data_IF_520694085861
#
_entry.id   IF_520694085861
#
_cell.length_a   1.000
_cell.length_b   1.000
_cell.length_c   1.000
_cell.angle_alpha   90.00
_cell.angle_beta   90.00
_cell.angle_gamma   90.00
#
_symmetry.space_group_name_H-M   'P 1'
#
loop_
_entity.id
_entity.type
_entity.pdbx_description
1 polymer ?
#
# COMPACT_ATOMS: atom_id res chain seq x y z
N UNK A 1 -3.36 -11.96 28.64
CA UNK A 1 -2.19 -12.53 27.31
C UNK A 1 -3.57 -11.70 26.61
N UNK A 2 -3.04 -10.61 26.28
CA UNK A 2 -3.36 -9.89 25.14
C UNK A 2 -3.24 -10.73 24.03
N UNK A 3 -4.53 -10.97 23.12
CA UNK A 3 -4.80 -11.64 22.20
C UNK A 3 -4.71 -10.66 20.81
N UNK A 4 -3.88 -11.40 20.30
CA UNK A 4 -2.74 -10.69 19.35
C UNK A 4 -3.53 -10.62 18.22
N UNK A 5 -4.21 -9.22 17.34
CA UNK A 5 -5.01 -9.16 16.68
C UNK A 5 -4.49 -9.71 15.23
N UNK A 6 -5.26 -10.89 14.84
CA UNK A 6 -4.95 -11.15 13.39
C UNK A 6 -6.02 -11.13 12.67
N UNK A 7 -5.14 -10.38 11.15
CA UNK A 7 -6.15 -9.95 10.08
C UNK A 7 -6.08 -10.63 9.09
N UNK A 8 -7.37 -10.81 8.55
CA UNK A 8 -7.70 -11.47 7.09
C UNK A 8 -7.58 -10.18 5.97
N UNK A 9 -6.73 -11.19 4.52
CA UNK A 9 -6.65 -10.09 3.90
C UNK A 9 -7.17 -10.32 2.63
N UNK A 10 -8.28 -9.36 1.56
CA UNK A 10 -8.29 -9.81 0.75
C UNK A 10 -8.61 -9.05 -0.63
N UNK A 11 -8.09 -8.65 -1.66
CA UNK A 11 -8.18 -7.87 -2.90
C UNK A 11 -9.09 -7.11 -2.71
N UNK A 12 -9.20 -5.47 -3.12
CA UNK A 12 -10.16 -4.86 -3.34
C UNK A 12 -10.82 -5.12 -5.14
N UNK A 13 -11.45 -5.92 -5.30
CA UNK A 13 -12.59 -6.18 -6.18
C UNK A 13 -14.05 -5.27 -6.48
N UNK A 14 -14.76 -5.61 -7.24
CA UNK A 14 -16.20 -5.06 -7.48
C UNK A 14 -17.29 -5.81 -6.21
N UNK A 15 -16.70 -6.73 -5.46
CA UNK A 15 -17.60 -7.48 -4.74
C UNK A 15 -17.44 -6.57 -3.29
N UNK A 16 -16.00 -6.03 -3.16
CA UNK A 16 -15.55 -5.58 -1.86
C UNK A 16 -15.72 -4.37 -2.45
N UNK A 17 -16.00 -3.53 -3.46
CA UNK A 17 -16.00 -2.17 -3.26
C UNK A 17 -16.41 -1.51 -2.32
N UNK A 18 -17.64 -1.85 -1.86
CA UNK A 18 -18.66 -1.25 -0.33
C UNK A 18 -17.76 -1.11 0.52
N UNK A 19 -16.89 -2.11 0.86
CA UNK A 19 -16.23 -2.34 2.04
C UNK A 19 -14.97 -1.58 2.09
N UNK A 20 -14.12 -1.17 0.71
CA UNK A 20 -13.28 0.01 0.82
C UNK A 20 -14.05 1.06 1.02
N UNK A 21 -14.97 1.75 0.09
CA UNK A 21 -15.33 2.63 0.56
C UNK A 21 -15.79 3.05 1.62
N UNK A 22 -16.25 2.18 2.54
CA UNK A 22 -17.02 2.19 4.09
C UNK A 22 -15.74 2.61 4.85
N UNK A 23 -14.46 2.20 4.65
CA UNK A 23 -13.16 2.26 5.37
C UNK A 23 -13.01 3.42 4.98
N UNK A 24 -12.78 4.15 3.84
CA UNK A 24 -12.24 4.91 3.41
C UNK A 24 -12.92 6.30 4.03
N UNK A 25 -14.38 6.09 4.01
CA UNK A 25 -15.53 7.39 4.50
C UNK A 25 -15.20 7.20 5.58
N UNK A 26 -14.65 6.22 6.39
CA UNK A 26 -14.84 6.26 7.95
C UNK A 26 -14.25 7.66 8.36
N UNK A 27 -14.51 7.70 10.18
CA UNK A 27 -13.48 8.82 11.23
C UNK A 27 -12.03 8.42 10.13
N UNK A 28 -11.65 9.54 10.01
CA UNK A 28 -10.45 9.37 10.05
C UNK A 28 -9.50 8.79 8.67
N UNK A 29 -10.75 8.38 8.34
CA UNK A 29 -10.13 7.52 6.80
C UNK A 29 -9.78 8.63 5.84
N UNK A 30 -8.93 8.08 4.25
CA UNK A 30 -8.45 8.40 3.73
C UNK A 30 -9.29 9.50 2.31
N UNK A 31 -10.65 9.73 2.47
CA UNK A 31 -11.64 10.23 1.66
C UNK A 31 -11.42 11.14 0.75
N UNK A 32 -9.97 12.24 1.14
CA UNK A 32 -9.84 13.01 0.41
C UNK A 32 -8.70 12.26 -0.96
N UNK A 33 -8.07 11.49 -0.65
CA UNK A 33 -6.69 10.91 -1.21
C UNK A 33 -7.08 10.23 -2.13
N UNK A 34 -7.96 8.68 -1.17
CA UNK A 34 -8.41 7.75 -2.24
C UNK A 34 -7.22 6.79 -3.40
N UNK A 35 -6.13 7.62 -2.31
CA UNK A 35 -4.85 6.91 -2.88
C UNK A 35 -4.47 6.90 -3.91
N UNK A 36 -5.28 7.63 -4.56
CA UNK A 36 -4.76 8.57 -5.93
C UNK A 36 -3.71 9.43 -6.24
N UNK A 37 -3.51 9.75 -5.03
CA UNK A 37 -2.47 11.26 -5.14
C UNK A 37 -0.74 10.61 -6.07
N UNK A 38 -0.48 9.30 -5.85
CA UNK A 38 0.84 8.75 -6.45
C UNK A 38 0.32 7.87 -7.53
N UNK A 39 -1.02 7.76 -8.31
CA UNK A 39 -1.34 6.77 -9.73
C UNK A 39 -1.24 8.00 -10.63
N UNK A 40 -0.76 7.08 -11.85
CA UNK A 40 -0.18 8.06 -12.63
C UNK A 40 -1.94 8.56 -13.82
N UNK A 41 -1.86 9.65 -14.47
CA UNK A 41 -2.65 9.65 -15.34
C UNK A 41 -4.09 10.61 -14.88
N UNK A 42 -4.41 10.84 -13.83
CA UNK A 42 -5.32 11.66 -13.22
C UNK A 42 -5.08 12.82 -12.65
N UNK A 43 -5.28 14.18 -13.51
CA UNK A 43 -5.70 15.49 -13.23
C UNK A 43 -7.01 15.28 -11.76
N UNK A 44 -7.08 14.61 -11.23
CA UNK A 44 -7.82 14.15 -10.21
C UNK A 44 -7.25 15.32 -8.95
N UNK A 45 -8.13 16.80 -9.03
CA UNK A 45 -7.74 17.53 -7.76
C UNK A 45 -8.73 17.28 -6.40
N UNK A 46 -9.71 17.15 -6.82
CA UNK A 46 -10.83 17.02 -5.28
C UNK A 46 -11.21 14.88 -5.23
N UNK A 47 -11.94 14.91 -3.65
CA UNK A 47 -12.20 13.57 -3.50
C UNK A 47 -12.54 12.93 -4.09
N UNK A 48 -13.90 13.48 -4.58
CA UNK A 48 -15.07 12.61 -5.58
C UNK A 48 -14.54 12.24 -6.90
N UNK A 49 -13.68 13.04 -7.57
CA UNK A 49 -13.06 12.53 -8.75
C UNK A 49 -12.20 11.44 -8.28
N UNK A 50 -10.95 11.72 -7.49
CA UNK A 50 -10.07 10.35 -6.95
C UNK A 50 -10.94 9.31 -6.58
N UNK A 51 -12.21 9.21 -6.43
CA UNK A 51 -13.23 8.15 -5.56
C UNK A 51 -13.65 7.72 -7.00
N UNK A 52 -13.93 8.10 -8.14
CA UNK A 52 -14.57 7.86 -9.19
C UNK A 52 -13.37 7.26 -10.11
N UNK A 53 -12.03 7.71 -9.97
CA UNK A 53 -10.83 7.44 -10.65
C UNK A 53 -10.44 5.69 -10.35
N UNK A 54 -10.24 5.91 -8.76
CA UNK A 54 -9.99 4.10 -8.18
C UNK A 54 -11.15 3.47 -8.24
N UNK A 55 -12.19 3.61 -8.26
CA UNK A 55 -13.37 2.51 -8.83
C UNK A 55 -13.18 2.31 -10.42
N UNK A 56 -12.70 3.24 -11.05
CA UNK A 56 -12.43 2.60 -12.59
C UNK A 56 -11.43 1.52 -12.64
N UNK A 57 -10.55 1.62 -11.75
CA UNK A 57 -9.05 0.55 -11.94
C UNK A 57 -9.78 -0.49 -11.23
N UNK A 58 -11.11 -0.82 -10.19
CA UNK A 58 -11.19 -1.92 -10.13
C UNK A 58 -12.02 -2.61 -10.96
N UNK A 59 -13.19 -1.40 -11.72
CA UNK A 59 -13.63 -2.18 -13.00
C UNK A 59 -13.27 -2.72 -13.75
N UNK A 60 -11.92 -2.20 -14.28
CA UNK A 60 -10.78 -2.65 -15.28
C UNK A 60 -10.23 -4.03 -14.66
N UNK A 61 -10.02 -4.43 -13.62
CA UNK A 61 -10.10 -5.61 -12.64
C UNK A 61 -8.16 -5.30 -12.89
N UNK A 62 -8.07 -4.10 -12.45
CA UNK A 62 -6.48 -4.01 -11.96
C UNK A 62 -6.51 -3.87 -10.66
N UNK A 63 -5.22 -4.66 -10.28
CA UNK A 63 -4.91 -4.51 -8.95
C UNK A 63 -5.12 -3.27 -8.33
N UNK A 64 -5.57 -3.06 -7.18
CA UNK A 64 -5.17 -1.59 -5.88
C UNK A 64 -4.65 -1.81 -5.15
N UNK A 65 -4.86 -2.59 -4.41
CA UNK A 65 -4.28 -2.70 -2.98
C UNK A 65 -5.21 -4.32 -2.31
N UNK A 66 -5.23 -3.78 -0.83
CA UNK A 66 -5.59 -5.11 0.18
C UNK A 66 -6.29 -4.40 1.37
N UNK A 67 -7.86 -4.91 1.60
CA UNK A 67 -8.56 -4.62 2.62
C UNK A 67 -8.05 -6.16 3.69
N UNK A 68 -7.33 -5.86 4.85
CA UNK A 68 -7.54 -6.10 6.22
C UNK A 68 -8.83 -6.14 6.98
N UNK A 69 -9.05 -7.39 7.44
CA UNK A 69 -10.37 -7.58 8.33
C UNK A 69 -10.13 -7.85 9.55
N UNK A 70 -10.95 -7.61 10.10
CA UNK A 70 -10.91 -8.12 11.61
C UNK A 70 -12.15 -8.58 11.68
N UNK A 71 -12.52 -9.46 12.62
CA UNK A 71 -14.18 -10.07 12.50
C UNK A 71 -15.10 -9.81 11.47
N UNK A 72 -14.80 -9.53 10.32
CA UNK A 72 -15.46 -9.26 9.11
C UNK A 72 -15.94 -7.68 8.87
N UNK A 73 -14.93 -7.15 9.52
CA UNK A 73 -15.07 -5.91 9.07
C UNK A 73 -13.90 -5.30 8.56
N UNK A 74 -14.10 -4.03 7.78
CA UNK A 74 -12.27 -3.88 7.18
C UNK A 74 -12.25 -2.97 7.86
N UNK A 75 -10.78 -2.92 8.46
CA UNK A 75 -10.34 -1.92 9.37
C UNK A 75 -8.53 -1.90 8.88
N UNK A 76 -8.09 -2.08 8.15
CA UNK A 76 -6.40 -2.10 7.48
C UNK A 76 -6.47 -1.83 5.54
N UNK A 77 -6.03 -0.83 5.26
CA UNK A 77 -5.89 -1.26 4.15
C UNK A 77 -4.33 -0.97 3.50
N UNK A 78 -3.63 -1.67 2.11
CA UNK A 78 -2.60 -1.01 1.87
C UNK A 78 -2.61 -1.12 0.31
N UNK A 79 -2.27 0.23 -0.38
CA UNK A 79 -1.71 0.51 -1.92
C UNK A 79 -0.77 -0.72 -2.15
N UNK A 80 -1.15 -1.75 -2.84
CA UNK A 80 -0.30 -2.50 -3.83
C UNK A 80 -0.28 -2.95 -4.89
N UNK A 81 0.55 -2.35 -5.61
CA UNK A 81 0.53 -3.02 -7.25
C UNK A 81 1.57 -2.77 -8.18
N UNK A 82 1.51 -3.19 -9.73
CA UNK A 82 2.91 -3.06 -10.40
C UNK A 82 2.92 -1.50 -10.46
N UNK A 83 4.48 -1.48 -9.98
CA UNK A 83 4.82 -0.35 -10.45
C UNK A 83 4.32 0.44 -11.61
N UNK A 84 4.66 0.28 -12.60
CA UNK A 84 3.77 0.95 -13.42
C UNK A 84 2.60 1.60 -13.60
N UNK A 85 1.86 1.14 -12.82
CA UNK A 85 0.25 1.55 -12.49
C UNK A 85 0.57 3.11 -11.23
N UNK A 86 1.59 2.84 -11.06
CA UNK A 86 2.10 4.53 -9.99
C UNK A 86 2.65 5.34 -11.12
N UNK A 87 2.84 6.86 -10.52
CA UNK A 87 3.52 7.86 -11.26
C UNK A 87 5.25 7.55 -10.81
N UNK A 88 6.31 8.34 -11.35
CA UNK A 88 7.30 8.58 -10.61
C UNK A 88 7.32 8.47 -8.98
N UNK A 89 7.61 7.28 -8.78
CA UNK A 89 7.92 7.35 -7.41
C UNK A 89 9.29 7.55 -6.36
N UNK A 90 9.92 8.30 -7.36
CA UNK A 90 11.57 9.01 -7.35
C UNK A 90 12.43 7.51 -6.55
N UNK A 91 12.26 6.33 -6.75
CA UNK A 91 13.40 5.38 -6.83
C UNK A 91 14.52 5.54 -7.86
N UNK A 92 15.41 4.52 -7.38
CA UNK A 92 16.23 4.29 -8.59
C UNK A 92 15.76 3.96 -9.92
N UNK A 93 16.28 4.16 -11.26
CA UNK A 93 15.87 3.52 -12.08
C UNK A 93 16.95 2.77 -12.97
N UNK A 94 16.98 1.91 -11.86
CA UNK A 94 17.98 0.79 -12.91
C UNK A 94 17.10 -0.23 -13.45
N UNK A 95 17.99 -0.76 -14.66
CA UNK A 95 16.78 -1.12 -15.74
C UNK A 95 16.60 -2.84 -14.73
N UNK A 96 15.55 -2.79 -14.69
CA UNK A 96 14.60 -3.74 -14.27
C UNK A 96 14.00 -4.33 -15.87
N UNK A 97 14.54 -5.34 -16.04
CA UNK A 97 14.39 -6.14 -17.69
C UNK A 97 12.81 -6.84 -17.52
N UNK A 98 12.15 -6.39 -16.48
CA UNK A 98 10.39 -6.49 -16.39
C UNK A 98 9.82 -5.52 -15.46
N UNK A 99 9.71 -4.79 -15.87
CA UNK A 99 9.16 -3.43 -14.83
C UNK A 99 7.74 -3.66 -13.62
N UNK A 100 7.17 -4.86 -14.82
CA UNK A 100 5.73 -5.48 -14.51
C UNK A 100 5.62 -6.13 -13.51
N UNK A 101 7.16 -6.91 -13.14
CA UNK A 101 7.53 -7.58 -11.94
C UNK A 101 7.90 -7.18 -10.87
N UNK A 102 8.07 -5.77 -10.81
CA UNK A 102 8.14 -5.06 -9.91
C UNK A 102 6.78 -4.49 -8.88
N UNK A 103 6.45 -4.58 -7.59
CA UNK A 103 5.20 -4.68 -7.07
C UNK A 103 5.82 -3.43 -5.97
N UNK A 104 4.74 -2.11 -6.28
CA UNK A 104 4.77 -0.73 -4.95
C UNK A 104 4.29 -0.78 -4.17
N UNK A 105 4.45 -0.83 -3.17
CA UNK A 105 3.69 -0.74 -1.61
C UNK A 105 3.86 0.73 -1.14
N UNK A 106 2.86 1.65 -1.44
CA UNK A 106 2.99 2.69 -1.34
C UNK A 106 2.25 3.57 -0.51
N UNK A 107 1.20 3.58 0.17
CA UNK A 107 0.32 3.41 1.10
C UNK A 107 0.01 2.37 2.13
N UNK A 108 -0.34 3.14 3.54
CA UNK A 108 -1.05 2.26 4.46
C UNK A 108 -2.22 3.21 5.15
N UNK A 109 -3.41 2.82 5.40
CA UNK A 109 -4.21 3.34 6.39
C UNK A 109 -4.62 1.93 7.24
N UNK A 110 -4.62 1.95 8.98
CA UNK A 110 -5.03 1.26 9.78
C UNK A 110 -5.90 2.56 10.44
N UNK A 111 -7.40 1.98 10.79
CA UNK A 111 -8.17 2.57 12.13
C UNK A 111 -7.71 2.61 13.19
N UNK A 112 -7.44 3.77 13.61
CA UNK A 112 -7.30 4.66 14.49
C UNK A 112 -6.52 4.08 15.79
N UNK A 113 -7.75 3.22 16.51
CA UNK A 113 -8.12 2.60 17.75
C UNK A 113 -7.28 1.06 17.60
N UNK A 114 -7.08 0.99 16.50
CA UNK A 114 -6.09 -0.34 15.91
C UNK A 114 -4.71 -0.18 16.25
N UNK A 115 -4.17 1.07 16.17
CA UNK A 115 -2.97 1.50 16.20
C UNK A 115 -1.80 0.97 17.32
N UNK A 116 -0.72 1.05 16.43
CA UNK A 116 0.28 0.71 18.05
C UNK A 116 0.33 -1.04 18.07
N UNK A 117 -0.44 -1.77 17.92
CA UNK A 117 -0.09 -3.20 17.94
C UNK A 117 0.50 -4.17 17.28
N UNK A 118 0.93 -3.69 16.18
CA UNK A 118 1.73 -4.12 15.50
C UNK A 118 1.30 -4.69 13.90
N UNK A 119 0.08 -3.91 13.80
CA UNK A 119 -0.88 -4.58 12.57
C UNK A 119 0.01 -4.43 10.81
N UNK A 120 0.63 -3.48 10.68
CA UNK A 120 1.60 -2.84 10.11
C UNK A 120 2.39 -3.63 9.41
N UNK A 121 2.96 -4.67 10.28
CA UNK A 121 3.84 -6.25 9.65
C UNK A 121 3.18 -6.84 9.52
N UNK A 122 1.54 -6.92 9.77
CA UNK A 122 0.42 -7.95 9.11
C UNK A 122 0.37 -7.69 7.85
N UNK A 123 0.18 -6.41 7.53
CA UNK A 123 0.01 -5.77 6.52
C UNK A 123 1.04 -5.95 5.42
N UNK A 124 2.05 -5.23 6.06
CA UNK A 124 3.26 -5.86 4.87
C UNK A 124 3.50 -7.22 4.26
N UNK A 125 3.34 -7.96 5.63
CA UNK A 125 3.40 -9.55 4.73
C UNK A 125 2.52 -10.12 4.06
N UNK A 126 1.09 -9.70 3.99
CA UNK A 126 0.26 -10.01 3.59
C UNK A 126 0.17 -9.30 1.42
N UNK A 127 1.10 -8.33 1.64
CA UNK A 127 1.10 -7.28 0.80
C UNK A 127 2.62 -7.91 -0.33
N UNK A 128 3.76 -8.62 0.68
CA UNK A 128 4.52 -9.56 -0.48
C UNK A 128 3.48 -10.94 -1.02
N UNK A 129 3.21 -11.26 0.00
CA UNK A 129 2.53 -12.82 -0.23
C UNK A 129 1.76 -12.57 -1.65
N UNK A 130 0.86 -11.68 -1.45
CA UNK A 130 0.35 -11.24 -2.70
C UNK A 130 0.65 -10.57 -4.09
N UNK A 131 1.78 -10.38 -4.01
CA UNK A 131 2.61 -9.32 -4.77
C UNK A 131 3.34 -10.60 -5.25
N UNK A 132 4.12 -11.88 -4.74
CA UNK A 132 4.61 -12.99 -4.82
C UNK A 132 3.69 -13.96 -5.91
N UNK A 133 2.35 -14.31 -5.63
CA UNK A 133 1.17 -14.89 -6.28
C UNK A 133 1.17 -14.66 -7.40
N UNK A 134 1.22 -13.18 -7.67
CA UNK A 134 0.65 -12.58 -8.85
C UNK A 134 2.04 -12.23 -9.64
N UNK A 135 3.17 -12.94 -9.25
CA UNK A 135 4.32 -13.13 -10.37
C UNK A 135 5.62 -12.29 -9.77
N UNK A 136 5.12 -11.11 -8.94
CA UNK A 136 5.88 -10.13 -8.66
C UNK A 136 7.60 -11.06 -8.40
N UNK A 137 8.06 -10.45 -8.52
CA UNK A 137 10.45 -10.58 -8.18
C UNK A 137 10.56 -9.76 -7.08
N UNK A 138 10.05 -8.38 -6.98
CA UNK A 138 10.59 -7.28 -5.85
C UNK A 138 9.30 -7.23 -5.55
N UNK A 139 9.37 -6.47 -3.92
CA UNK A 139 8.15 -5.25 -3.52
C UNK A 139 9.16 -4.66 -3.50
N UNK A 140 8.93 -2.95 -3.67
CA UNK A 140 9.17 -1.82 -3.10
C UNK A 140 8.90 -1.00 -2.62
N UNK A 141 9.20 -0.09 -1.67
CA UNK A 141 8.32 0.41 -0.35
C UNK A 141 9.58 2.06 -0.39
N UNK A 142 8.59 3.13 0.31
CA UNK A 142 9.03 4.08 0.35
C UNK A 142 9.17 4.50 1.53
N UNK A 143 9.23 3.98 2.72
CA UNK A 143 8.94 4.37 4.50
C UNK A 143 9.76 5.69 4.43
N UNK A 144 9.70 6.42 5.55
CA UNK A 144 9.96 7.56 5.94
C UNK A 144 11.14 6.99 7.52
N UNK A 145 11.37 8.01 7.72
CA UNK A 145 11.91 7.48 9.01
C UNK A 145 10.88 8.11 10.46
N UNK A 146 10.93 7.48 11.43
CA UNK A 146 9.97 8.67 12.58
C UNK A 146 9.69 9.41 12.83
N UNK A 147 10.62 10.44 12.50
CA UNK A 147 10.21 11.97 13.26
C UNK A 147 10.15 12.60 11.89
N UNK A 148 10.19 11.70 10.69
CA UNK A 148 9.38 12.60 9.71
C UNK A 148 8.13 13.41 9.63
N UNK A 149 8.38 14.72 8.96
CA UNK A 149 7.11 15.54 9.42
C UNK A 149 5.86 15.03 7.97
N UNK A 150 6.47 14.25 6.94
CA UNK A 150 5.14 14.24 5.83
C UNK A 150 5.74 12.64 5.37
N UNK A 151 4.62 11.66 4.54
CA UNK A 151 4.74 11.13 4.27
C UNK A 151 4.76 9.75 5.34
N UNK A 152 4.14 9.62 6.53
CA UNK A 152 4.08 8.75 7.39
C UNK A 152 3.13 7.73 6.80
N UNK A 153 2.35 7.66 6.26
CA UNK A 153 1.36 6.68 5.16
C UNK A 153 1.94 6.01 4.56
N UNK A 154 3.36 6.29 4.07
CA UNK A 154 4.21 5.20 3.62
C UNK A 154 5.06 3.99 4.32
N UNK A 155 4.91 4.05 5.87
CA UNK A 155 5.48 3.21 6.56
C UNK A 155 6.39 4.34 6.96
N UNK A 156 6.94 3.38 8.29
CA UNK A 156 8.39 3.53 8.85
C UNK A 156 9.79 2.59 8.52
N UNK A 157 10.66 2.90 8.41
CA UNK A 157 12.43 2.09 7.71
C UNK A 157 12.47 1.09 8.89
N UNK A 158 12.51 1.11 9.47
CA UNK A 158 12.57 0.01 10.50
C UNK A 158 11.74 -1.37 10.64
N UNK A 159 10.37 -1.21 10.60
CA UNK A 159 8.98 -1.51 10.27
C UNK A 159 9.37 -2.68 8.90
N UNK A 160 9.60 -2.01 7.85
CA UNK A 160 10.32 -3.10 6.45
C UNK A 160 11.85 -3.62 7.01
N UNK A 161 12.79 -3.00 7.81
CA UNK A 161 13.92 -3.84 7.78
C UNK A 161 13.34 -5.20 8.64
N UNK A 162 12.36 -4.79 9.78
CA UNK A 162 11.82 -6.07 10.24
C UNK A 162 11.02 -7.28 9.27
N UNK A 163 10.47 -6.89 8.24
CA UNK A 163 10.05 -7.60 7.30
C UNK A 163 10.87 -8.06 6.10
N UNK A 164 12.26 -7.57 6.12
CA UNK A 164 12.98 -8.12 4.91
C UNK A 164 13.44 -7.38 4.27
N UNK A 165 13.19 -6.36 4.35
CA UNK A 165 13.45 -5.32 3.37
C UNK A 165 14.86 -4.76 3.52
N UNK A 166 16.10 -3.90 2.49
CA UNK A 166 16.99 -3.52 2.27
C UNK A 166 16.65 -2.39 1.47
N UNK A 167 17.16 -1.38 1.95
CA UNK A 167 17.81 -0.12 0.99
C UNK A 167 18.49 -0.10 0.24
N UNK A 168 17.76 0.21 -1.07
CA UNK A 168 18.47 0.80 -2.64
C UNK A 168 18.40 1.62 -2.72
N UNK A 169 18.45 2.89 -2.12
CA UNK A 169 18.29 4.37 -2.59
C UNK A 169 17.25 5.13 -1.55
N UNK A 170 17.68 6.51 -2.23
CA UNK A 170 16.30 7.78 -1.57
C UNK A 170 15.62 8.45 -2.72
N UNK A 171 14.48 8.69 -2.30
CA UNK A 171 13.42 9.22 -3.34
C UNK A 171 13.19 10.82 -2.88
N UNK A 172 13.67 11.20 -3.29
CA UNK A 172 13.81 13.06 -2.10
C UNK A 172 14.84 12.85 -0.73
N UNK A 173 14.53 14.12 0.07
CA UNK A 173 15.12 14.08 1.41
C UNK A 173 14.40 13.22 1.96
N UNK A 174 13.58 12.15 2.21
CA UNK A 174 12.67 11.95 2.99
C UNK A 174 12.37 11.05 3.20
N UNK A 175 12.00 10.11 1.81
CA UNK A 175 11.50 8.49 1.64
C UNK A 175 12.72 8.25 1.33
N UNK A 176 13.01 7.05 1.98
CA UNK A 176 14.16 5.88 1.69
C UNK A 176 13.04 4.83 0.54
N UNK A 177 13.94 4.54 -0.06
CA UNK A 177 13.52 3.05 -0.87
C UNK A 177 14.25 2.06 -0.99
N UNK A 178 13.14 0.81 -0.45
CA UNK A 178 13.53 -0.15 0.10
C UNK A 178 12.91 -1.58 -0.94
N UNK A 179 13.42 -2.53 -0.85
CA UNK A 179 13.13 -3.31 -1.72
C UNK A 179 13.31 -5.02 -0.84
N UNK A 180 12.27 -5.78 -0.49
CA UNK A 180 12.49 -7.32 -0.68
C UNK A 180 11.94 -7.98 -1.97
N UNK A 181 13.31 -8.94 -2.50
CA UNK A 181 13.06 -9.45 -3.19
C UNK A 181 12.49 -11.05 -2.83
N UNK A 182 11.89 -11.51 -4.09
CA UNK A 182 11.03 -12.79 -4.25
C UNK A 182 11.73 -14.35 -4.82
N UNK A 183 11.76 -14.81 -3.93
CA UNK A 183 12.06 -16.38 -4.09
C UNK A 183 11.56 -16.90 -5.12
N UNK A 184 12.04 -16.89 -6.24
CA UNK A 184 11.07 -18.23 -7.00
C UNK A 184 11.32 -19.51 -6.69
#
# INVERSE_FOLDING_TARGET
MERMLNLEFHDVDAARWGDFERLFESRGGPKNCWCMVWRGGAKTTKGPDRKAAIRQYVCDDMPIGLLGYSEGEPVAWCSIAPRPTYRDLGGPNDAVERPEQVWSLVCFFIRRELRGQGLTKQVIEAAVQRAEKRGATVVEAYPVDPGSPSYRFMGYVQTFIAAGFREVGRAGTRRHVMRRELLR
#
